data_IF_046956690881
#
_entry.id   IF_046956690881
#
_cell.length_a   1.000
_cell.length_b   1.000
_cell.length_c   1.000
_cell.angle_alpha   90.00
_cell.angle_beta   90.00
_cell.angle_gamma   90.00
#
_symmetry.space_group_name_H-M   'P 1'
#
loop_
_entity.id
_entity.type
_entity.pdbx_description
1 polymer ?
#
# COMPACT_ATOMS: atom_id res chain seq x y z
N UNK A 1 9.71 -4.95 18.84
CA UNK A 1 10.29 -6.24 18.20
C UNK A 1 9.63 -5.94 16.66
N UNK A 2 10.58 -6.85 15.84
CA UNK A 2 10.20 -6.43 14.28
C UNK A 2 8.92 -7.03 13.93
N UNK A 3 8.04 -7.10 13.00
CA UNK A 3 6.89 -7.76 12.38
C UNK A 3 7.40 -7.88 10.81
N UNK A 4 6.61 -9.05 10.59
CA UNK A 4 6.90 -9.91 9.21
C UNK A 4 5.81 -10.19 8.63
N UNK A 5 5.11 -9.79 7.52
CA UNK A 5 3.89 -11.14 7.30
C UNK A 5 4.35 -12.22 6.33
N UNK A 6 3.13 -12.96 6.78
CA UNK A 6 3.10 -14.61 6.30
C UNK A 6 1.62 -14.27 5.76
N UNK A 7 1.62 -15.88 4.96
CA UNK A 7 0.25 -15.78 4.31
C UNK A 7 -0.53 -17.34 5.07
N UNK A 8 -2.07 -17.31 4.83
CA UNK A 8 -2.10 -18.21 5.54
C UNK A 8 -2.14 -19.32 6.09
N UNK A 9 -1.72 -20.16 5.05
CA UNK A 9 -1.23 -21.52 4.83
C UNK A 9 -0.07 -21.48 5.79
N UNK A 10 1.07 -21.04 5.89
CA UNK A 10 1.91 -20.76 6.24
C UNK A 10 1.71 -20.35 8.02
N UNK A 11 1.09 -19.31 8.27
CA UNK A 11 0.50 -19.18 9.72
C UNK A 11 0.12 -20.53 10.17
N UNK A 12 -1.30 -21.20 9.48
CA UNK A 12 -2.14 -22.49 9.80
C UNK A 12 -0.68 -23.72 10.42
N UNK A 13 0.28 -23.44 9.58
CA UNK A 13 1.75 -24.60 9.61
C UNK A 13 2.22 -24.19 10.96
N UNK A 14 2.67 -23.01 11.10
CA UNK A 14 3.48 -22.31 12.20
C UNK A 14 2.47 -22.46 13.46
N UNK A 15 1.16 -22.16 13.71
CA UNK A 15 0.17 -22.15 14.63
C UNK A 15 0.10 -23.92 15.09
N UNK A 16 -0.02 -24.68 14.22
CA UNK A 16 -0.59 -26.08 14.41
C UNK A 16 0.91 -27.02 14.95
N UNK A 17 2.22 -26.41 15.28
CA UNK A 17 3.17 -26.47 16.07
C UNK A 17 3.66 -26.36 17.15
N UNK A 18 2.54 -25.29 17.57
CA UNK A 18 2.09 -25.30 19.07
C UNK A 18 2.64 -26.33 19.88
N UNK A 19 3.77 -26.03 21.05
CA UNK A 19 3.29 -27.13 21.96
C UNK A 19 3.49 -27.14 23.90
N UNK A 20 3.20 -25.78 23.76
CA UNK A 20 2.97 -25.25 24.97
C UNK A 20 2.06 -23.53 25.28
N UNK A 21 0.98 -24.07 26.24
CA UNK A 21 0.48 -23.06 26.13
C UNK A 21 0.98 -21.05 26.19
N UNK A 22 0.47 -20.48 25.57
CA UNK A 22 1.26 -18.88 25.33
C UNK A 22 2.43 -18.71 24.95
N UNK A 23 3.11 -19.70 24.46
CA UNK A 23 4.33 -19.82 23.27
C UNK A 23 3.93 -19.01 22.42
N UNK A 24 5.24 -17.97 22.20
CA UNK A 24 5.82 -17.16 21.32
C UNK A 24 5.66 -17.64 19.56
N UNK A 25 5.37 -16.78 19.02
CA UNK A 25 6.05 -17.21 17.11
C UNK A 25 7.10 -17.26 17.00
N UNK A 26 7.95 -16.56 17.73
CA UNK A 26 9.38 -16.75 17.74
C UNK A 26 10.37 -17.82 18.20
N UNK A 27 9.35 -18.57 19.18
CA UNK A 27 9.93 -19.80 20.05
C UNK A 27 9.48 -20.94 19.22
N UNK A 28 8.43 -20.79 18.58
CA UNK A 28 8.36 -21.93 17.23
C UNK A 28 8.79 -21.68 16.37
N UNK A 29 9.15 -20.96 15.92
CA UNK A 29 9.92 -21.02 14.84
C UNK A 29 11.62 -20.91 15.03
N UNK A 30 11.82 -20.68 16.29
CA UNK A 30 13.63 -21.09 16.61
C UNK A 30 13.48 -22.43 16.60
N UNK A 31 12.72 -23.21 16.49
CA UNK A 31 12.29 -24.79 17.16
C UNK A 31 12.23 -25.30 15.99
N UNK A 32 11.41 -24.71 14.59
CA UNK A 32 11.32 -25.34 13.34
C UNK A 32 12.32 -24.97 12.75
N UNK A 33 12.99 -23.83 12.76
CA UNK A 33 14.23 -23.23 11.60
C UNK A 33 15.54 -24.14 12.74
N UNK A 34 15.74 -24.88 13.57
CA UNK A 34 16.88 -25.61 14.28
C UNK A 34 18.02 -24.60 14.45
N UNK A 35 17.62 -23.16 14.66
CA UNK A 35 18.20 -22.19 15.03
C UNK A 35 19.17 -22.46 16.25
N UNK A 36 18.76 -23.29 17.01
CA UNK A 36 19.74 -23.82 18.00
C UNK A 36 20.44 -24.51 17.58
N UNK A 37 20.64 -25.72 17.08
CA UNK A 37 21.59 -26.28 17.13
C UNK A 37 22.50 -25.34 16.56
N UNK A 38 22.86 -24.61 14.96
CA UNK A 38 23.73 -23.68 14.57
C UNK A 38 24.39 -22.82 15.80
N UNK A 39 23.81 -22.32 17.02
CA UNK A 39 24.44 -21.57 18.43
C UNK A 39 25.39 -22.63 19.01
N UNK A 40 24.88 -23.98 19.38
CA UNK A 40 25.33 -25.01 19.80
C UNK A 40 26.98 -25.55 19.55
N UNK A 41 26.62 -25.51 18.17
CA UNK A 41 28.14 -25.72 17.33
C UNK A 41 29.07 -24.63 16.78
N UNK A 42 28.43 -23.29 17.26
CA UNK A 42 29.02 -22.40 17.09
C UNK A 42 29.78 -21.66 18.75
N UNK A 43 28.91 -22.07 19.65
CA UNK A 43 29.07 -21.71 21.20
C UNK A 43 30.44 -22.72 21.52
N UNK A 44 30.83 -23.88 21.15
CA UNK A 44 31.62 -24.89 21.52
C UNK A 44 32.82 -24.36 21.14
N UNK A 45 32.99 -23.82 20.53
CA UNK A 45 34.51 -22.88 19.97
C UNK A 45 34.86 -21.78 20.29
N UNK A 46 34.03 -21.07 21.53
CA UNK A 46 35.26 -19.83 22.05
C UNK A 46 34.68 -19.97 23.14
N UNK A 47 35.00 -20.86 24.31
CA UNK A 47 34.82 -20.70 25.64
C UNK A 47 35.98 -21.57 26.20
N UNK A 48 37.07 -21.45 25.75
CA UNK A 48 38.52 -21.43 25.89
C UNK A 48 39.70 -20.72 26.11
N UNK A 49 39.85 -19.39 26.34
CA UNK A 49 40.59 -18.35 26.55
C UNK A 49 40.07 -17.60 27.44
N UNK A 50 40.00 -17.53 29.01
CA UNK A 50 40.30 -16.49 29.94
C UNK A 50 41.71 -15.72 29.88
N UNK A 51 41.36 -14.55 29.41
CA UNK A 51 42.04 -13.73 30.74
C UNK A 51 42.13 -12.31 30.58
N UNK A 52 41.33 -11.33 32.01
CA UNK A 52 42.45 -10.42 32.36
C UNK A 52 42.29 -9.00 31.62
N UNK A 53 40.98 -8.21 31.74
CA UNK A 53 41.39 -6.99 32.83
C UNK A 53 40.79 -6.06 33.08
N UNK A 54 39.42 -5.61 34.03
CA UNK A 54 39.27 -4.42 34.69
C UNK A 54 39.43 -3.16 33.70
N UNK A 55 37.85 -2.47 33.82
CA UNK A 55 37.50 -1.21 34.14
C UNK A 55 37.96 -0.80 35.72
N UNK A 56 38.10 0.49 35.91
CA UNK A 56 37.81 1.56 35.41
C UNK A 56 38.52 2.57 35.49
N UNK A 57 38.02 3.50 34.86
CA UNK A 57 37.47 4.99 35.90
C UNK A 57 37.51 6.13 34.72
N UNK A 58 36.27 7.24 34.37
CA UNK A 58 36.16 8.17 34.37
C UNK A 58 37.45 9.65 34.31
N UNK A 59 36.78 10.34 33.01
CA UNK A 59 36.76 12.17 33.14
C UNK A 59 36.31 12.62 31.24
N UNK A 60 35.74 13.25 30.95
CA UNK A 60 35.79 14.92 30.94
C UNK A 60 36.19 15.15 29.54
N UNK A 61 35.04 16.37 28.90
CA UNK A 61 35.42 17.37 28.35
C UNK A 61 35.13 17.32 26.75
N UNK A 62 34.19 17.86 26.34
CA UNK A 62 33.97 18.83 24.84
C UNK A 62 34.90 19.64 25.13
N UNK A 63 35.01 20.69 24.27
CA UNK A 63 34.20 20.85 22.66
C UNK A 63 35.00 21.35 21.54
N UNK A 64 33.87 21.59 20.38
CA UNK A 64 34.39 22.28 19.34
C UNK A 64 34.33 21.68 18.26
N UNK A 65 33.55 21.98 17.25
CA UNK A 65 32.99 23.20 15.67
C UNK A 65 34.48 22.43 14.77
N UNK A 66 34.56 22.94 13.56
CA UNK A 66 33.40 23.06 12.32
C UNK A 66 33.83 23.11 11.13
N UNK A 67 33.11 23.12 10.02
CA UNK A 67 33.32 23.71 8.73
C UNK A 67 33.84 22.80 8.43
N UNK A 68 33.34 22.15 6.70
CA UNK A 68 33.21 23.20 5.29
C UNK A 68 31.90 22.16 4.48
N UNK A 69 31.29 22.56 4.00
CA UNK A 69 30.65 23.20 2.78
C UNK A 69 31.23 22.81 1.14
N UNK A 70 30.41 23.37 0.04
CA UNK A 70 30.26 23.26 -1.25
C UNK A 70 29.87 22.03 -2.23
N UNK A 71 28.87 21.78 -2.43
CA UNK A 71 28.46 22.79 -3.65
C UNK A 71 29.19 22.07 -4.76
N UNK A 72 28.56 21.88 -6.46
CA UNK A 72 27.87 22.92 -7.30
C UNK A 72 27.41 21.73 -8.29
N UNK A 73 26.39 22.13 -9.09
CA UNK A 73 26.81 22.42 -10.60
C UNK A 73 26.60 21.02 -11.77
N UNK A 74 26.00 20.96 -12.59
CA UNK A 74 24.88 22.06 -13.23
C UNK A 74 24.29 21.05 -14.28
N UNK A 75 23.26 21.54 -15.10
CA UNK A 75 22.72 21.69 -16.50
C UNK A 75 22.50 20.88 -17.45
N UNK A 76 21.53 20.85 -18.83
CA UNK A 76 20.63 21.75 -19.28
C UNK A 76 19.47 21.17 -20.22
N UNK A 77 18.71 22.05 -20.29
CA UNK A 77 17.98 22.54 -21.83
C UNK A 77 17.52 21.01 -22.56
N UNK A 78 16.57 21.01 -22.88
CA UNK A 78 15.82 21.89 -24.04
C UNK A 78 14.18 21.78 -24.46
N UNK A 79 13.69 23.09 -24.95
CA UNK A 79 12.52 23.35 -25.77
C UNK A 79 11.85 22.63 -26.65
N UNK A 80 10.58 22.74 -27.43
CA UNK A 80 9.72 23.29 -27.99
C UNK A 80 8.69 23.29 -28.16
N UNK A 81 7.64 24.52 -28.45
CA UNK A 81 6.56 24.74 -28.31
C UNK A 81 5.97 24.31 -29.81
N UNK A 82 4.53 24.03 -29.90
CA UNK A 82 3.56 24.52 -31.16
C UNK A 82 2.42 24.74 -30.64
N UNK A 83 2.54 26.25 -31.25
CA UNK A 83 0.80 26.45 -31.55
C UNK A 83 0.48 26.78 -32.59
N UNK A 84 -0.69 26.02 -32.68
CA UNK A 84 -1.68 26.67 -33.92
C UNK A 84 -2.78 26.60 -33.52
N UNK A 85 -3.38 27.83 -33.83
CA UNK A 85 -4.81 28.56 -33.57
C UNK A 85 -5.91 27.93 -35.01
N UNK A 86 -7.05 28.09 -34.58
CA UNK A 86 -7.85 28.04 -35.66
C UNK A 86 -8.20 27.06 -35.98
N UNK A 87 -9.66 26.22 -35.05
CA UNK A 87 -10.85 25.81 -35.47
C UNK A 87 -12.15 26.17 -34.59
N UNK A 88 -13.43 27.11 -35.43
CA UNK A 88 -15.08 27.14 -34.82
C UNK A 88 -15.19 25.75 -34.26
N UNK A 89 -15.93 26.10 -33.27
CA UNK A 89 -17.27 25.33 -32.78
C UNK A 89 -17.72 24.12 -33.75
N UNK A 90 -17.64 22.95 -33.08
CA UNK A 90 -18.51 22.32 -33.61
C UNK A 90 -18.81 21.05 -32.06
N UNK A 91 -19.59 21.30 -31.96
CA UNK A 91 -20.31 20.08 -30.23
C UNK A 91 -19.80 18.65 -30.96
N UNK A 92 -19.01 17.92 -30.53
CA UNK A 92 -18.74 16.83 -30.48
C UNK A 92 -18.38 16.42 -29.09
N UNK A 93 -19.05 15.21 -28.63
CA UNK A 93 -19.01 14.62 -27.19
C UNK A 93 -17.99 13.64 -27.64
N UNK A 94 -17.15 13.96 -26.69
CA UNK A 94 -15.95 13.23 -26.85
C UNK A 94 -16.12 11.84 -26.60
N UNK A 95 -16.13 10.96 -27.11
CA UNK A 95 -15.45 9.11 -26.80
C UNK A 95 -14.90 8.88 -25.61
N UNK A 96 -14.81 9.37 -24.74
CA UNK A 96 -14.37 9.11 -23.10
C UNK A 96 -14.74 7.47 -23.42
N UNK A 97 -13.98 6.54 -23.24
CA UNK A 97 -14.24 4.97 -23.26
C UNK A 97 -15.18 4.96 -21.89
N UNK A 98 -15.87 4.24 -22.17
CA UNK A 98 -16.90 4.03 -21.27
C UNK A 98 -16.53 2.86 -20.29
N UNK A 99 -16.51 3.28 -19.09
CA UNK A 99 -15.90 2.04 -17.77
C UNK A 99 -16.04 0.35 -18.58
N UNK A 100 -17.71 0.72 -19.11
CA UNK A 100 -18.65 -0.54 -19.01
C UNK A 100 -17.87 -1.28 -20.96
N UNK A 101 -17.17 -0.84 -21.76
CA UNK A 101 -16.06 -1.34 -22.90
C UNK A 101 -15.18 -2.16 -22.30
N UNK A 102 -14.29 -1.18 -21.18
CA UNK A 102 -13.15 -2.04 -20.50
C UNK A 102 -13.64 -3.02 -19.65
N UNK A 103 -14.79 -3.18 -18.89
CA UNK A 103 -15.01 -4.15 -17.92
C UNK A 103 -15.39 -5.48 -18.33
N UNK A 104 -14.58 -6.34 -18.82
CA UNK A 104 -14.59 -7.78 -19.04
C UNK A 104 -15.42 -8.85 -17.77
N UNK A 105 -16.58 -8.94 -17.84
CA UNK A 105 -17.38 -9.77 -16.78
C UNK A 105 -16.63 -10.92 -16.17
N UNK A 106 -15.40 -11.47 -17.45
CA UNK A 106 -15.05 -12.89 -17.19
C UNK A 106 -14.17 -12.46 -16.12
N UNK A 107 -12.90 -11.35 -16.58
CA UNK A 107 -11.98 -10.81 -15.70
C UNK A 107 -12.07 -10.68 -14.07
N UNK A 108 -13.60 -9.61 -13.91
CA UNK A 108 -13.86 -9.44 -12.26
C UNK A 108 -14.76 -11.13 -12.09
N UNK A 109 -15.01 -12.08 -13.19
CA UNK A 109 -15.34 -13.27 -12.05
C UNK A 109 -14.21 -14.33 -11.77
N UNK A 110 -12.85 -13.97 -12.63
CA UNK A 110 -11.65 -14.56 -12.00
C UNK A 110 -10.92 -14.09 -10.90
N UNK A 111 -11.42 -12.79 -10.15
CA UNK A 111 -10.91 -12.06 -8.99
C UNK A 111 -11.31 -12.84 -7.77
N UNK A 112 -10.21 -13.33 -6.88
CA UNK A 112 -10.68 -14.19 -6.01
C UNK A 112 -11.35 -12.75 -4.93
N UNK A 113 -12.61 -13.02 -4.51
CA UNK A 113 -13.61 -12.61 -3.27
C UNK A 113 -14.10 -10.49 -4.02
N UNK A 114 -14.63 -10.60 -3.06
CA UNK A 114 -15.25 -9.21 -3.04
C UNK A 114 -13.79 -8.06 -3.19
N UNK A 115 -12.91 -8.14 -2.58
CA UNK A 115 -12.06 -6.83 -2.48
C UNK A 115 -11.00 -6.96 -3.79
N UNK A 116 -11.08 -7.87 -4.05
CA UNK A 116 -10.16 -8.31 -5.78
C UNK A 116 -10.57 -7.50 -6.95
N UNK A 117 -12.22 -7.74 -6.85
CA UNK A 117 -13.39 -7.12 -7.39
C UNK A 117 -13.39 -5.91 -7.35
N UNK A 118 -13.27 -5.13 -6.16
CA UNK A 118 -13.63 -4.01 -5.80
C UNK A 118 -11.89 -3.56 -5.90
N UNK A 119 -10.50 -3.47 -6.10
CA UNK A 119 -9.99 -3.55 -6.88
C UNK A 119 -10.02 -2.88 -8.46
N UNK A 120 -9.93 -3.94 -9.02
CA UNK A 120 -10.24 -4.26 -10.23
C UNK A 120 -11.09 -2.90 -11.26
N UNK A 121 -12.58 -2.83 -10.20
CA UNK A 121 -13.28 -2.09 -10.95
C UNK A 121 -12.61 -0.72 -10.27
N UNK A 122 -12.24 -0.37 -9.61
CA UNK A 122 -11.45 0.78 -9.37
C UNK A 122 -10.32 1.28 -9.90
N UNK A 123 -9.40 0.04 -10.66
CA UNK A 123 -8.22 0.25 -11.65
C UNK A 123 -8.87 0.65 -13.00
N UNK A 124 -9.86 0.32 -12.86
CA UNK A 124 -10.89 0.73 -14.58
C UNK A 124 -11.17 2.05 -14.74
N UNK A 125 -11.86 2.27 -13.33
CA UNK A 125 -12.30 3.82 -13.18
C UNK A 125 -11.00 4.53 -13.47
N UNK A 126 -9.85 4.70 -13.18
CA UNK A 126 -8.69 4.93 -12.88
C UNK A 126 -8.55 5.21 -14.21
N UNK A 127 -8.18 4.40 -14.98
CA UNK A 127 -7.63 4.09 -16.33
C UNK A 127 -8.43 4.78 -16.98
N UNK A 128 -9.60 4.94 -17.17
CA UNK A 128 -10.57 6.27 -17.91
C UNK A 128 -10.75 7.47 -18.00
N UNK A 129 -10.57 7.55 -16.49
CA UNK A 129 -10.57 9.04 -15.95
C UNK A 129 -9.31 9.12 -14.91
N UNK A 130 -8.02 9.31 -15.58
CA UNK A 130 -6.67 9.52 -15.08
C UNK A 130 -6.84 10.74 -14.69
N UNK A 131 -7.06 11.62 -15.43
CA UNK A 131 -7.57 13.37 -15.07
C UNK A 131 -8.41 13.82 -13.96
N UNK A 132 -9.20 12.91 -13.64
CA UNK A 132 -10.05 13.29 -12.96
C UNK A 132 -10.74 12.61 -11.16
N UNK A 133 -9.37 11.45 -11.55
CA UNK A 133 -9.69 10.88 -10.37
C UNK A 133 -9.32 11.39 -9.34
N UNK A 134 -8.22 12.29 -9.38
CA UNK A 134 -8.23 12.83 -8.16
C UNK A 134 -9.04 13.19 -6.81
N UNK A 135 -10.59 13.67 -7.69
CA UNK A 135 -11.69 13.99 -6.83
C UNK A 135 -11.92 12.97 -5.80
N UNK A 136 -11.73 11.24 -6.15
CA UNK A 136 -11.84 10.56 -5.33
C UNK A 136 -11.24 10.50 -4.07
N UNK A 137 -10.31 11.67 -3.99
CA UNK A 137 -9.67 11.90 -2.56
C UNK A 137 -10.59 12.28 -1.36
N UNK A 138 -11.83 13.05 -2.33
CA UNK A 138 -12.40 14.23 -1.00
C UNK A 138 -13.40 13.04 -0.74
N UNK A 139 -13.85 11.87 -1.05
CA UNK A 139 -15.07 10.42 -0.77
C UNK A 139 -14.07 10.14 0.57
N UNK A 140 -15.13 10.61 1.71
CA UNK A 140 -14.68 10.20 3.14
C UNK A 140 -16.30 9.71 3.87
N UNK A 141 -15.28 8.90 5.17
CA UNK A 141 -16.43 8.54 5.85
C UNK A 141 -16.24 9.36 7.09
N UNK A 142 -17.21 9.81 8.66
CA UNK A 142 -16.97 10.30 9.27
C UNK A 142 -15.84 10.57 9.78
N UNK A 143 -14.97 9.50 10.21
CA UNK A 143 -13.99 9.52 10.85
C UNK A 143 -13.13 8.81 10.09
N UNK A 144 -12.97 8.52 8.71
CA UNK A 144 -12.49 7.76 8.02
C UNK A 144 -11.94 8.19 6.34
N UNK A 145 -10.68 8.03 6.50
CA UNK A 145 -10.75 8.48 4.82
C UNK A 145 -10.56 7.48 4.28
N UNK A 146 -11.06 7.23 3.17
CA UNK A 146 -11.26 5.84 2.35
C UNK A 146 -9.75 6.02 1.14
N UNK A 147 -9.72 6.94 0.39
CA UNK A 147 -8.42 7.18 -0.58
C UNK A 147 -7.66 8.20 -0.09
N UNK A 148 -6.36 8.09 -0.59
CA UNK A 148 -5.36 8.71 -0.12
C UNK A 148 -4.07 8.45 -1.60
N UNK A 149 -3.36 9.28 -1.52
CA UNK A 149 -1.83 9.19 -2.00
C UNK A 149 -0.85 7.80 -2.01
N UNK A 150 -1.10 7.87 -0.20
CA UNK A 150 -0.16 7.05 0.44
C UNK A 150 -0.66 5.92 1.26
N UNK A 151 0.43 5.22 1.89
CA UNK A 151 -0.65 4.20 2.44
C UNK A 151 -0.52 4.43 4.00
N UNK A 152 0.28 5.45 4.30
CA UNK A 152 0.67 5.83 6.02
C UNK A 152 -0.51 6.62 6.10
N UNK A 153 -1.13 7.21 5.15
CA UNK A 153 -2.01 8.26 5.30
C UNK A 153 -3.23 7.71 5.59
N UNK A 154 -3.59 6.79 5.28
CA UNK A 154 -5.59 5.74 5.44
C UNK A 154 -4.83 5.47 7.02
N UNK A 155 -3.36 4.75 7.31
CA UNK A 155 -3.23 4.29 8.78
C UNK A 155 -3.62 4.80 9.53
N UNK A 156 -2.84 6.78 9.48
CA UNK A 156 -3.07 7.44 10.39
C UNK A 156 -4.60 7.97 10.95
N UNK A 157 -5.59 7.82 10.32
CA UNK A 157 -7.12 7.35 10.05
C UNK A 157 -7.59 6.24 10.27
N UNK A 158 -6.95 5.21 10.89
CA UNK A 158 -7.01 4.19 11.50
C UNK A 158 -6.15 3.02 11.74
N UNK A 159 -6.25 2.37 12.57
CA UNK A 159 -4.86 1.23 12.33
C UNK A 159 -5.61 -0.09 11.62
N UNK A 160 -7.30 -0.14 11.46
CA UNK A 160 -7.79 -1.40 10.96
C UNK A 160 -8.43 -0.47 10.28
N UNK A 161 -7.56 -0.34 8.82
CA UNK A 161 -8.48 -0.08 7.69
C UNK A 161 -7.97 -0.60 6.56
N UNK A 162 -6.72 -1.48 6.96
CA UNK A 162 -6.13 -2.15 5.82
C UNK A 162 -6.34 -1.19 4.15
N UNK A 163 -5.30 -1.09 4.54
CA UNK A 163 -5.28 0.10 2.98
C UNK A 163 -4.79 -1.29 1.70
N UNK A 164 -5.06 -1.01 0.84
CA UNK A 164 -4.18 -1.62 -0.63
C UNK A 164 -4.29 -0.37 -1.57
N UNK A 165 -3.25 -0.52 -2.16
CA UNK A 165 -2.96 -0.29 -3.89
C UNK A 165 -4.09 -0.39 -4.63
N UNK A 166 -4.30 0.61 -5.22
CA UNK A 166 -5.12 0.42 -6.49
C UNK A 166 -4.47 0.03 -7.85
N UNK A 167 -4.42 -1.34 -8.40
CA UNK A 167 -4.07 -1.34 -9.55
C UNK A 167 -3.81 -0.45 -10.89
N UNK A 168 -2.24 -0.41 -11.14
CA UNK A 168 -2.19 0.39 -12.04
C UNK A 168 -2.05 2.14 -11.52
N UNK A 169 -2.32 2.53 -10.56
CA UNK A 169 -2.67 3.88 -10.20
C UNK A 169 -1.16 4.16 -8.77
N UNK A 170 -1.57 5.47 -8.75
CA UNK A 170 -0.75 6.24 -7.22
C UNK A 170 -1.99 6.31 -6.30
N UNK A 171 -2.81 5.36 -6.09
CA UNK A 171 -4.22 5.52 -4.88
C UNK A 171 -4.01 4.74 -4.25
N UNK A 172 -4.48 4.66 -2.81
CA UNK A 172 -4.48 3.62 -1.69
C UNK A 172 -5.94 3.32 -1.32
N UNK A 173 -6.93 2.77 -1.24
CA UNK A 173 -8.22 2.59 -0.96
C UNK A 173 -8.31 1.38 0.10
N UNK A 174 -8.82 1.83 1.44
CA UNK A 174 -9.14 1.21 2.71
C UNK A 174 -9.54 0.13 1.73
N UNK A 175 -9.79 -1.20 2.48
CA UNK A 175 -10.09 -2.65 2.30
C UNK A 175 -11.04 -3.06 3.55
N UNK A 176 -10.97 -2.98 4.24
CA UNK A 176 -11.32 -3.23 5.66
C UNK A 176 -12.79 -3.12 5.84
N UNK A 177 -13.68 -2.91 5.09
CA UNK A 177 -14.84 -2.55 4.89
C UNK A 177 -15.84 -3.75 4.58
N UNK A 178 -17.29 -3.53 4.53
CA UNK A 178 -18.38 -4.95 4.28
C UNK A 178 -18.42 -4.27 2.71
N UNK A 179 -19.31 -5.37 2.29
CA UNK A 179 -20.15 -5.03 0.88
C UNK A 179 -20.16 -4.09 0.25
N UNK A 180 -21.23 -3.70 1.23
CA UNK A 180 -22.43 -2.52 1.40
C UNK A 180 -21.53 -1.44 1.10
N UNK A 181 -20.62 -1.24 2.19
CA UNK A 181 -19.90 0.05 1.75
C UNK A 181 -18.94 0.57 1.00
N UNK A 182 -18.26 -0.53 0.40
CA UNK A 182 -17.77 -0.93 -0.77
C UNK A 182 -18.75 -0.34 -2.19
N UNK A 183 -19.66 -0.94 -2.11
CA UNK A 183 -20.82 -0.51 -2.96
C UNK A 183 -20.97 0.70 -3.02
N UNK A 184 -20.96 1.55 -2.19
CA UNK A 184 -21.27 3.40 -1.84
C UNK A 184 -20.15 3.77 -2.28
N UNK A 185 -18.87 3.20 -1.61
CA UNK A 185 -17.91 3.71 -2.15
C UNK A 185 -17.36 4.06 -3.72
N UNK A 186 -18.07 2.66 -4.38
CA UNK A 186 -18.05 3.07 -6.07
C UNK A 186 -19.21 3.65 -6.61
N UNK A 187 -20.52 3.77 -5.75
CA UNK A 187 -21.47 4.90 -6.19
C UNK A 187 -20.96 6.28 -6.10
N UNK A 188 -20.57 6.40 -5.22
CA UNK A 188 -19.76 8.11 -4.90
C UNK A 188 -18.43 8.14 -5.99
N UNK A 189 -17.90 7.04 -6.03
CA UNK A 189 -16.61 7.48 -6.89
C UNK A 189 -17.12 7.89 -8.61
N UNK A 190 -18.18 6.88 -8.98
CA UNK A 190 -18.49 7.21 -10.31
C UNK A 190 -19.08 8.49 -10.26
N UNK A 191 -20.05 9.25 -9.28
CA UNK A 191 -20.90 10.14 -9.64
C UNK A 191 -19.85 11.34 -9.39
N UNK A 192 -18.30 11.16 -8.77
CA UNK A 192 -17.81 12.19 -8.48
C UNK A 192 -16.79 12.22 -10.24
N UNK A 193 -16.69 10.92 -11.14
CA UNK A 193 -15.93 10.61 -12.26
C UNK A 193 -17.27 11.37 -13.30
N UNK A 194 -18.10 11.57 -13.03
CA UNK A 194 -19.15 12.40 -13.95
C UNK A 194 -20.34 11.74 -14.38
N UNK A 195 -20.16 9.74 -13.90
CA UNK A 195 -21.06 8.91 -14.34
C UNK A 195 -22.83 9.26 -13.52
N UNK A 196 -23.74 9.20 -14.58
CA UNK A 196 -24.81 9.39 -13.90
C UNK A 196 -25.47 8.18 -13.57
N UNK A 197 -26.41 8.86 -11.90
CA UNK A 197 -27.21 7.64 -11.45
C UNK A 197 -27.65 6.28 -12.05
N UNK A 198 -28.03 6.36 -12.66
CA UNK A 198 -28.28 4.59 -13.61
C UNK A 198 -26.49 4.08 -13.78
N UNK A 199 -25.69 4.81 -14.15
CA UNK A 199 -24.32 4.02 -14.38
C UNK A 199 -23.82 3.71 -13.24
N UNK A 200 -24.10 4.83 -12.24
CA UNK A 200 -23.29 4.60 -11.06
C UNK A 200 -24.11 3.21 -10.13
N UNK A 201 -25.35 2.83 -10.34
CA UNK A 201 -25.95 1.91 -10.30
C UNK A 201 -25.07 0.44 -10.60
N UNK A 202 -25.13 0.09 -11.87
CA UNK A 202 -24.78 -0.78 -12.80
C UNK A 202 -22.77 -0.85 -12.17
N UNK A 203 -22.55 -0.05 -12.13
CA UNK A 203 -21.14 0.00 -11.43
C UNK A 203 -21.17 -0.88 -10.33
N UNK A 204 -21.61 -0.54 -9.58
CA UNK A 204 -22.15 -0.69 -7.68
C UNK A 204 -22.52 -2.22 -7.94
N UNK A 205 -23.16 -2.53 -8.32
CA UNK A 205 -23.27 -4.49 -9.28
C UNK A 205 -22.67 -4.96 -9.84
N UNK A 206 -21.37 -4.90 -10.58
CA UNK A 206 -20.31 -5.53 -10.46
C UNK A 206 -19.28 -6.06 -9.22
N UNK A 207 -19.77 -5.72 -8.00
CA UNK A 207 -19.15 -5.85 -6.86
C UNK A 207 -19.74 -7.31 -6.15
#
# INVERSE_FOLDING_TARGET
MKTIEIDDELYQYIASNTKYIGESASDILRRLLEVSKGKAEQAKATAQAKNNNNTPVEVVDTPKAEVVDAQTTETTETVQDIESDTVEKISVVSPEQNLFDLINKEELAMQRGAVGRFLLILSNLYRVHKGEFEQVLDIRGRDRLYFAKSEEELREYGSSTKPKLIPNSNYWVITNSNTTKKKRMLTDVAIALGYTGSDSERIRELL
#
